data_IF_570653204986
#
_entry.id   IF_570653204986
#
_cell.length_a   1.000
_cell.length_b   1.000
_cell.length_c   1.000
_cell.angle_alpha   90.00
_cell.angle_beta   90.00
_cell.angle_gamma   90.00
#
_symmetry.space_group_name_H-M   'P 1'
#
loop_
_entity.id
_entity.type
_entity.pdbx_description
1 polymer ?
#
# COMPACT_ATOMS: atom_id res chain seq x y z
N UNK A 1 -8.41 29.73 -7.00
CA UNK A 1 -7.95 29.11 -5.65
C UNK A 1 -9.50 28.46 -5.36
N UNK A 2 -10.43 28.77 -6.14
CA UNK A 2 -11.93 28.13 -6.00
C UNK A 2 -11.83 26.99 -7.17
N UNK A 3 -11.09 26.70 -8.02
CA UNK A 3 -10.98 24.92 -8.25
C UNK A 3 -10.31 24.47 -7.80
N UNK A 4 -9.39 24.59 -7.01
CA UNK A 4 -8.37 23.68 -6.12
C UNK A 4 -9.31 23.26 -5.30
N UNK A 5 -9.69 23.95 -4.01
CA UNK A 5 -11.05 23.45 -3.49
C UNK A 5 -12.03 22.94 -3.77
N UNK A 6 -12.41 22.93 -5.00
CA UNK A 6 -13.62 22.22 -5.31
C UNK A 6 -13.00 21.03 -6.01
N UNK A 7 -11.93 20.64 -6.18
CA UNK A 7 -11.37 19.30 -6.60
C UNK A 7 -11.09 18.05 -5.73
N UNK A 8 -10.60 18.68 -4.30
CA UNK A 8 -10.28 18.50 -3.03
C UNK A 8 -12.06 18.46 -2.39
N UNK A 9 -12.68 19.05 -2.33
CA UNK A 9 -14.01 18.27 -1.83
C UNK A 9 -14.71 17.73 -3.24
N UNK A 10 -14.41 17.52 -4.06
CA UNK A 10 -14.77 16.29 -4.95
C UNK A 10 -14.38 14.81 -4.55
N UNK A 11 -13.16 14.94 -4.35
CA UNK A 11 -12.18 14.09 -3.91
C UNK A 11 -12.86 13.44 -2.42
N UNK A 12 -13.22 14.23 -1.91
CA UNK A 12 -13.34 14.01 -0.43
C UNK A 12 -14.91 13.54 -1.01
N UNK A 13 -15.60 13.97 -1.53
CA UNK A 13 -17.06 13.18 -1.65
C UNK A 13 -17.12 11.85 -2.06
N UNK A 14 -16.04 11.87 -3.18
CA UNK A 14 -15.87 10.33 -3.95
C UNK A 14 -15.68 9.72 -2.90
N UNK A 15 -14.11 9.94 -1.99
CA UNK A 15 -13.85 9.42 -0.69
C UNK A 15 -15.02 9.05 0.35
N UNK A 16 -16.26 9.56 0.95
CA UNK A 16 -16.85 9.20 1.59
C UNK A 16 -18.55 8.34 0.61
N UNK A 17 -18.25 8.37 -0.39
CA UNK A 17 -19.27 7.60 -1.14
C UNK A 17 -18.86 6.25 -1.53
N UNK A 18 -17.52 6.29 -1.80
CA UNK A 18 -16.55 4.92 -1.03
C UNK A 18 -16.85 3.91 -0.20
N UNK A 19 -17.22 4.51 0.92
CA UNK A 19 -17.36 3.47 2.08
C UNK A 19 -18.12 1.99 2.15
N UNK A 20 -18.84 1.90 0.74
CA UNK A 20 -19.64 0.45 0.04
C UNK A 20 -19.25 -0.10 -0.95
N UNK A 21 -17.48 0.73 -1.41
CA UNK A 21 -17.31 0.12 -2.73
C UNK A 21 -16.01 -1.36 -2.42
N UNK A 22 -16.75 -2.22 -3.03
CA UNK A 22 -15.92 -3.43 -3.29
C UNK A 22 -14.04 -3.29 -4.27
N UNK A 23 -13.30 -4.27 -3.91
CA UNK A 23 -11.90 -4.06 -3.99
C UNK A 23 -12.28 -3.80 -5.97
N UNK A 24 -12.87 -4.94 -6.57
CA UNK A 24 -13.23 -4.54 -8.65
C UNK A 24 -13.22 -3.07 -8.61
N UNK A 25 -14.25 -2.08 -7.49
CA UNK A 25 -14.44 -0.84 -8.34
C UNK A 25 -13.62 -0.21 -7.67
N UNK A 26 -13.08 -0.38 -6.68
CA UNK A 26 -11.99 0.62 -6.55
C UNK A 26 -10.41 0.51 -7.47
N UNK A 27 -10.00 -0.55 -8.02
CA UNK A 27 -9.07 -0.62 -8.57
C UNK A 27 -9.02 0.08 -9.61
N UNK A 28 -10.51 -0.03 -10.37
CA UNK A 28 -11.02 0.69 -11.69
C UNK A 28 -11.28 2.15 -11.57
N UNK A 29 -11.31 2.79 -10.19
CA UNK A 29 -11.41 3.83 -10.05
C UNK A 29 -9.69 4.44 -10.26
N UNK A 30 -8.64 3.95 -9.46
CA UNK A 30 -7.29 4.27 -9.08
C UNK A 30 -7.32 4.47 -11.09
N UNK A 31 -7.32 2.95 -11.69
CA UNK A 31 -7.24 2.92 -13.45
C UNK A 31 -7.35 4.27 -13.94
N UNK A 32 -8.43 4.88 -13.46
CA UNK A 32 -9.52 6.28 -14.33
C UNK A 32 -8.65 6.95 -13.97
N UNK A 33 -8.11 7.62 -13.24
CA UNK A 33 -7.17 8.34 -12.75
C UNK A 33 -6.27 8.68 -14.02
N UNK A 34 -6.05 10.09 -14.04
CA UNK A 34 -4.54 10.16 -14.81
C UNK A 34 -3.08 10.23 -14.05
N UNK A 35 -2.46 9.43 -15.01
CA UNK A 35 -0.84 9.62 -14.41
C UNK A 35 -0.82 10.06 -13.12
N UNK A 36 -0.02 11.69 -13.09
CA UNK A 36 0.15 12.48 -12.33
C UNK A 36 -0.59 12.54 -11.34
N UNK A 37 -2.24 12.44 -11.18
CA UNK A 37 -3.04 12.47 -10.32
C UNK A 37 -3.43 10.93 -9.40
N UNK A 38 -3.25 10.30 -10.22
CA UNK A 38 -3.07 8.45 -9.55
C UNK A 38 -1.64 8.49 -8.23
N UNK A 39 -0.41 9.68 -9.03
CA UNK A 39 0.33 8.92 -7.98
C UNK A 39 0.50 10.05 -7.05
N UNK A 40 -0.14 11.01 -6.87
CA UNK A 40 -0.55 11.81 -6.18
C UNK A 40 -1.70 11.34 -5.05
N UNK A 41 -2.56 10.55 -5.90
CA UNK A 41 -3.69 10.28 -4.87
C UNK A 41 -3.08 9.06 -4.12
N UNK A 42 -2.15 8.29 -4.54
CA UNK A 42 -1.35 7.07 -3.90
C UNK A 42 -0.74 7.45 -3.00
N UNK A 43 -0.08 8.47 -3.25
CA UNK A 43 0.85 9.02 -1.93
C UNK A 43 0.24 9.53 -0.92
N UNK A 44 -0.89 10.43 -1.42
CA UNK A 44 -1.87 10.77 -0.17
C UNK A 44 -2.37 9.87 0.73
N UNK A 45 -3.22 8.66 0.15
CA UNK A 45 -3.78 7.77 0.72
C UNK A 45 -2.43 6.56 1.83
N UNK A 46 -1.35 6.91 1.16
CA UNK A 46 -0.02 5.93 2.22
C UNK A 46 0.32 6.80 2.99
N UNK A 47 0.24 8.11 3.02
CA UNK A 47 0.79 9.14 4.16
C UNK A 47 0.40 9.03 5.11
N UNK A 48 0.98 8.31 6.16
CA UNK A 48 0.36 8.08 7.58
C UNK A 48 0.12 9.51 8.42
N UNK A 49 0.65 10.18 8.01
CA UNK A 49 1.07 11.75 8.73
C UNK A 49 -0.39 12.65 8.28
N UNK A 50 -0.83 12.68 7.15
CA UNK A 50 -2.25 12.96 6.59
C UNK A 50 -3.51 12.21 7.76
N UNK A 51 -3.49 10.93 8.55
CA UNK A 51 -4.33 10.67 8.93
C UNK A 51 -6.06 10.43 8.37
N UNK A 52 -5.79 10.70 6.93
CA UNK A 52 -7.33 10.95 6.25
C UNK A 52 -7.53 9.04 5.23
N UNK A 53 -6.64 8.69 5.74
CA UNK A 53 -7.05 6.73 5.47
C UNK A 53 -7.34 5.81 6.24
N UNK A 54 -9.02 5.68 5.85
CA UNK A 54 -9.01 4.51 7.05
C UNK A 54 -7.95 3.23 6.40
N UNK A 55 -7.93 2.49 7.34
CA UNK A 55 -7.05 1.25 7.13
C UNK A 55 -7.42 0.52 5.83
N UNK A 56 -8.98 0.26 6.11
CA UNK A 56 -10.01 0.08 4.90
C UNK A 56 -9.38 0.73 3.22
N UNK A 57 -9.41 1.88 3.13
CA UNK A 57 -9.09 2.32 1.83
C UNK A 57 -7.50 1.87 1.31
N UNK A 58 -6.60 1.94 2.41
CA UNK A 58 -5.15 1.38 2.79
C UNK A 58 -5.24 0.10 1.80
N UNK A 59 -5.95 -0.74 2.68
CA UNK A 59 -6.20 -2.26 2.26
C UNK A 59 -6.51 -2.08 0.58
N UNK A 60 -7.42 -1.60 0.19
CA UNK A 60 -8.10 -1.69 -0.93
C UNK A 60 -6.91 -0.94 -2.19
N UNK A 61 -6.14 -0.09 -1.54
CA UNK A 61 -4.87 0.69 -2.42
C UNK A 61 -4.07 -0.60 -2.55
N UNK A 62 -3.40 -1.06 -1.48
CA UNK A 62 -2.34 -2.10 -1.50
C UNK A 62 -2.93 -3.32 -2.19
N UNK A 63 -3.94 -3.87 -2.16
CA UNK A 63 -4.43 -5.17 -3.10
C UNK A 63 -4.31 -4.35 -4.78
N UNK A 64 -4.45 -3.10 -4.81
CA UNK A 64 -4.48 -2.64 -6.34
C UNK A 64 -3.45 -2.23 -6.76
N UNK A 65 -2.34 -1.79 -5.80
CA UNK A 65 -0.97 -1.94 -6.67
C UNK A 65 -0.47 -3.49 -6.17
N UNK A 66 -0.71 -4.50 -5.46
CA UNK A 66 -0.31 -5.50 -5.61
C UNK A 66 -0.57 -6.37 -6.65
N UNK A 67 -1.77 -6.21 -7.47
CA UNK A 67 -2.00 -6.35 -8.95
C UNK A 67 -1.73 -5.88 -10.16
N UNK A 68 -1.67 -4.35 -10.04
CA UNK A 68 -0.73 -3.23 -11.19
C UNK A 68 0.03 -2.52 -10.71
N UNK A 69 1.42 -2.41 -11.62
CA UNK A 69 2.33 -1.43 -11.25
C UNK A 69 2.23 -0.11 -11.73
N UNK A 70 2.00 0.76 -10.59
CA UNK A 70 1.65 2.09 -10.69
C UNK A 70 3.02 2.39 -10.34
N UNK A 71 3.28 4.22 -11.28
CA UNK A 71 4.11 5.10 -10.42
C UNK A 71 3.77 5.54 -9.26
N UNK A 72 4.64 5.29 -8.12
CA UNK A 72 4.56 6.06 -6.95
C UNK A 72 5.90 6.08 -6.21
N UNK A 73 6.43 6.71 -5.25
CA UNK A 73 7.24 6.71 -4.46
C UNK A 73 6.96 5.54 -3.24
N UNK A 74 7.53 3.86 -3.73
CA UNK A 74 7.37 3.04 -2.98
C UNK A 74 8.03 2.51 -1.48
N UNK A 75 8.93 3.74 -1.20
CA UNK A 75 9.58 4.01 0.10
C UNK A 75 8.36 4.57 1.46
N UNK A 76 7.30 5.10 0.45
CA UNK A 76 6.06 5.13 1.41
C UNK A 76 5.68 4.15 1.93
N UNK A 77 5.84 3.21 1.55
CA UNK A 77 5.43 1.97 2.10
C UNK A 77 5.80 1.10 3.69
N UNK A 78 7.36 2.02 3.26
CA UNK A 78 8.24 1.19 4.34
C UNK A 78 7.59 1.62 5.72
N UNK A 79 6.95 2.97 5.92
CA UNK A 79 6.21 2.70 7.98
C UNK A 79 4.72 1.72 7.75
N UNK A 80 4.65 1.27 6.44
CA UNK A 80 3.42 0.82 6.24
C UNK A 80 3.48 -1.16 6.93
N UNK A 81 5.14 -1.14 6.89
CA UNK A 81 5.42 -2.35 7.54
C UNK A 81 5.55 -2.80 9.09
N UNK A 82 4.87 -1.68 9.33
CA UNK A 82 5.33 -1.68 11.04
C UNK A 82 4.44 -2.60 11.55
N UNK A 83 5.11 -3.45 12.50
CA UNK A 83 4.23 -4.63 13.30
C UNK A 83 3.46 -3.71 14.53
N UNK A 84 2.01 -4.07 14.54
CA UNK A 84 0.95 -3.98 15.03
C UNK A 84 0.63 -4.75 16.01
N UNK A 85 -0.13 -4.72 17.30
CA UNK A 85 -0.45 -5.34 18.63
C UNK A 85 -0.99 -6.31 18.04
N UNK A 86 -2.02 -6.53 16.85
CA UNK A 86 -2.38 -8.16 16.39
C UNK A 86 -1.58 -8.86 15.07
N UNK A 87 -1.04 -9.47 15.53
CA UNK A 87 0.01 -10.47 14.99
C UNK A 87 -0.59 -11.46 13.68
N UNK A 88 -2.16 -11.64 14.20
CA UNK A 88 -3.12 -12.28 12.92
C UNK A 88 -3.99 -11.77 12.63
N UNK A 89 -4.05 -10.64 12.09
CA UNK A 89 -5.66 -9.58 12.12
C UNK A 89 -5.06 -9.05 10.77
N UNK A 90 -3.90 -8.33 10.61
CA UNK A 90 -3.68 -7.31 9.84
C UNK A 90 -3.08 -7.69 8.11
N UNK A 91 -3.92 -7.09 7.45
CA UNK A 91 -3.23 -7.31 6.08
C UNK A 91 -2.29 -6.50 5.47
N UNK A 92 -2.50 -4.81 5.98
CA UNK A 92 -1.28 -3.80 6.10
C UNK A 92 -0.05 -4.30 5.68
N UNK A 93 0.58 -4.94 6.68
CA UNK A 93 2.23 -4.86 6.93
C UNK A 93 2.39 -6.15 5.96
N UNK A 94 1.44 -7.21 5.72
CA UNK A 94 1.61 -8.22 5.22
C UNK A 94 1.51 -7.71 3.66
N UNK A 95 0.39 -6.69 3.02
CA UNK A 95 0.69 -6.70 1.37
C UNK A 95 1.50 -5.32 1.39
N UNK A 96 2.04 -4.64 1.70
CA UNK A 96 2.75 -3.60 1.99
C UNK A 96 4.03 -4.23 1.55
N UNK A 97 4.14 -4.93 2.31
CA UNK A 97 6.15 -6.17 1.89
C UNK A 97 5.46 -6.66 0.53
N UNK A 98 4.64 -7.30 0.56
CA UNK A 98 3.92 -7.99 -1.11
C UNK A 98 4.25 -6.68 -2.21
N UNK A 99 3.91 -5.80 -1.83
CA UNK A 99 3.98 -4.49 -3.33
C UNK A 99 5.63 -4.56 -3.13
N UNK A 100 5.60 -4.46 -2.59
CA UNK A 100 7.55 -3.70 -1.98
C UNK A 100 8.01 -4.94 -2.97
N UNK A 101 8.36 -6.23 -2.60
CA UNK A 101 8.59 -7.62 -3.44
C UNK A 101 8.12 -7.92 -4.82
N UNK A 102 6.57 -7.62 -5.06
CA UNK A 102 6.56 -7.30 -6.57
C UNK A 102 7.33 -6.48 -7.18
N UNK A 103 7.18 -4.91 -6.69
CA UNK A 103 7.10 -3.82 -7.69
C UNK A 103 8.54 -3.85 -7.98
N UNK A 104 9.38 -3.69 -6.97
CA UNK A 104 10.94 -3.25 -6.73
C UNK A 104 11.52 -3.98 -5.61
N UNK A 105 12.08 -5.13 -6.15
CA UNK A 105 12.65 -6.10 -5.20
C UNK A 105 14.08 -5.86 -4.66
N UNK A 106 14.73 -4.95 -5.87
CA UNK A 106 16.31 -4.39 -5.31
C UNK A 106 16.58 -3.15 -4.10
N UNK A 107 15.14 -2.93 -3.23
CA UNK A 107 14.70 -2.37 -2.43
C UNK A 107 14.79 -3.29 -1.15
N UNK A 108 14.45 -3.99 -1.23
CA UNK A 108 14.47 -5.07 0.02
C UNK A 108 15.22 -4.77 1.39
N UNK A 109 16.34 -4.97 0.96
CA UNK A 109 17.61 -4.23 1.87
C UNK A 109 17.26 -2.99 2.14
N UNK A 110 17.20 -1.97 1.53
CA UNK A 110 17.06 -0.52 2.46
C UNK A 110 15.66 -1.18 3.32
N UNK A 111 14.75 -1.87 3.02
CA UNK A 111 13.39 -2.12 4.20
C UNK A 111 14.18 -2.69 4.99
N UNK A 112 14.63 -4.04 5.08
CA UNK A 112 15.54 -4.41 5.78
C UNK A 112 16.38 -3.16 6.89
N UNK A 113 17.14 -2.72 6.14
CA UNK A 113 17.82 -1.26 6.75
C UNK A 113 17.04 -0.49 7.57
N UNK A 114 15.86 -0.10 7.10
CA UNK A 114 15.37 0.71 7.90
C UNK A 114 14.50 0.75 9.25
N UNK A 115 14.43 -0.82 8.93
CA UNK A 115 14.22 -1.56 10.44
C UNK A 115 15.33 -1.89 11.24
N UNK A 116 16.55 -1.34 10.96
CA UNK A 116 18.10 -2.08 12.34
C UNK A 116 17.66 -1.98 13.43
N UNK A 117 16.99 -0.65 13.67
CA UNK A 117 16.71 -0.86 15.55
C UNK A 117 15.23 -1.10 15.94
N UNK A 118 14.66 -2.25 15.37
CA UNK A 118 13.63 -2.67 15.52
C UNK A 118 13.70 -3.93 14.99
N UNK A 119 14.31 -4.96 15.77
CA UNK A 119 14.86 -6.48 15.05
C UNK A 119 13.42 -7.31 15.18
N UNK A 120 12.54 -7.16 15.88
CA UNK A 120 11.03 -7.79 16.02
C UNK A 120 10.24 -7.68 14.74
N UNK A 121 10.10 -6.38 14.25
CA UNK A 121 9.78 -5.64 13.21
C UNK A 121 10.12 -6.60 11.60
N UNK A 122 11.73 -6.73 11.42
CA UNK A 122 12.74 -6.97 10.57
C UNK A 122 12.54 -8.61 11.01
N UNK A 123 12.46 -9.40 11.91
CA UNK A 123 12.32 -10.89 11.64
C UNK A 123 11.14 -11.32 10.66
N UNK A 124 9.84 -10.01 11.25
CA UNK A 124 8.19 -10.57 10.62
C UNK A 124 8.47 -10.55 8.96
N UNK A 125 9.41 -8.95 8.92
CA UNK A 125 9.52 -9.15 7.32
C UNK A 125 10.09 -10.25 6.90
N UNK A 126 11.10 -10.43 7.22
CA UNK A 126 11.92 -11.37 6.56
C UNK A 126 11.06 -12.72 6.76
N UNK A 127 10.02 -12.99 7.39
CA UNK A 127 9.74 -14.21 7.44
C UNK A 127 8.11 -14.23 6.09
N UNK A 128 7.90 -13.04 6.25
CA UNK A 128 7.13 -12.69 5.26
C UNK A 128 8.12 -12.51 3.84
N UNK A 129 9.08 -12.21 3.41
CA UNK A 129 9.51 -12.57 2.64
C UNK A 129 9.78 -14.49 2.06
N UNK A 130 10.62 -14.66 3.01
CA UNK A 130 10.59 -16.19 3.07
C UNK A 130 9.09 -16.99 2.24
N UNK A 131 8.16 -16.84 2.94
CA UNK A 131 6.89 -17.20 2.64
C UNK A 131 6.57 -17.01 1.03
N UNK A 132 6.81 -15.57 0.90
CA UNK A 132 6.45 -15.09 -0.47
C UNK A 132 6.88 -15.75 -1.72
N UNK A 133 8.53 -16.02 -1.21
CA UNK A 133 9.44 -16.53 -2.08
C UNK A 133 9.03 -17.99 -2.51
N UNK A 134 8.77 -18.59 -1.18
CA UNK A 134 8.19 -20.50 -1.01
C UNK A 134 7.07 -20.21 -1.82
N UNK A 135 5.94 -19.49 -2.14
CA UNK A 135 4.77 -19.53 -2.84
C UNK A 135 5.02 -19.75 -3.70
N UNK A 136 6.05 -18.05 -4.96
CA UNK A 136 6.52 -18.25 -5.98
C UNK A 136 7.52 -19.45 -6.48
N UNK A 137 8.78 -20.12 -5.83
CA UNK A 137 9.57 -21.36 -6.15
C UNK A 137 7.93 -22.82 -6.69
N UNK A 138 6.82 -22.80 -5.77
CA UNK A 138 5.54 -23.66 -5.54
C UNK A 138 4.92 -23.64 -7.31
N UNK A 139 5.30 -22.70 -7.85
CA UNK A 139 4.27 -22.31 -9.43
C UNK A 139 5.10 -23.00 -10.26
N UNK A 140 6.12 -23.83 -10.03
CA UNK A 140 6.42 -24.56 -11.47
C UNK A 140 6.40 -26.02 -10.94
N UNK A 141 5.17 -26.87 -10.39
CA UNK A 141 4.59 -27.79 -10.72
C UNK A 141 3.55 -27.85 -10.97
#
# INVERSE_FOLDING_TARGET
>A
MIKKITIITLLIVIVGFFVHVNQKTYSTFVDFLPSKVRSNYIEYILDDRAGIGSDYIKILLLQALEREEYEFNIRLLFPLCDRTDTPYAEPIPQLAVKVIYKNKPSIIDELIEYYNNDEITQIVIEKQLEKISLMNSGKLK
#
